data_IF_120890486562
#
_entry.id   IF_120890486562
#
_cell.length_a   1.000
_cell.length_b   1.000
_cell.length_c   1.000
_cell.angle_alpha   90.00
_cell.angle_beta   90.00
_cell.angle_gamma   90.00
#
_symmetry.space_group_name_H-M   'P 1'
#
loop_
_entity.id
_entity.type
_entity.pdbx_description
1 polymer ?
#
# COMPACT_ATOMS: atom_id res chain seq x y z
N UNK A 1 22.06 8.64 -12.78
CA UNK A 1 21.40 9.33 -12.06
C UNK A 1 19.90 8.07 -12.09
N UNK A 2 19.66 7.70 -11.01
CA UNK A 2 18.16 6.62 -10.95
C UNK A 2 17.12 7.34 -11.65
N UNK A 3 16.82 7.09 -12.56
CA UNK A 3 14.82 8.06 -12.82
C UNK A 3 14.32 6.93 -12.32
N UNK A 4 13.97 8.27 -11.09
CA UNK A 4 12.59 7.73 -10.31
C UNK A 4 11.50 7.75 -11.11
N UNK A 5 10.53 6.55 -11.43
CA UNK A 5 9.47 6.89 -12.11
C UNK A 5 8.61 6.97 -11.38
N UNK A 6 8.09 8.09 -11.35
CA UNK A 6 6.62 9.10 -10.44
C UNK A 6 5.80 8.21 -11.62
N UNK A 7 5.67 7.49 -11.08
CA UNK A 7 4.40 7.02 -12.11
C UNK A 7 3.25 7.90 -12.14
N UNK A 8 2.67 8.52 -13.13
CA UNK A 8 2.23 9.24 -13.22
C UNK A 8 0.45 8.40 -13.20
N UNK A 9 0.35 7.85 -11.90
CA UNK A 9 -1.02 8.12 -11.58
C UNK A 9 -1.93 9.26 -11.70
N UNK A 10 -3.33 8.87 -12.55
CA UNK A 10 -4.00 9.62 -12.53
C UNK A 10 -4.51 10.57 -11.20
N UNK A 11 -4.37 11.67 -11.62
CA UNK A 11 -4.26 12.75 -10.48
C UNK A 11 -5.27 12.21 -9.91
N UNK A 12 -5.42 11.86 -8.35
CA UNK A 12 -6.85 11.72 -7.56
C UNK A 12 -6.99 10.27 -7.59
N UNK A 13 -6.32 9.10 -7.93
CA UNK A 13 -6.89 7.84 -7.90
C UNK A 13 -5.82 7.18 -6.55
N UNK A 14 -6.19 7.26 -5.23
CA UNK A 14 -5.90 6.52 -4.62
C UNK A 14 -5.90 4.94 -4.67
N UNK A 15 -6.82 4.47 -4.73
CA UNK A 15 -6.80 2.64 -5.45
C UNK A 15 -5.61 2.40 -6.50
N UNK A 16 -5.01 3.52 -6.66
CA UNK A 16 -4.05 2.61 -7.97
C UNK A 16 -2.69 3.21 -7.18
N UNK A 17 -2.41 3.60 -5.73
CA UNK A 17 -1.29 4.18 -5.26
C UNK A 17 -0.91 2.84 -4.73
N UNK A 18 -0.06 2.23 -4.89
CA UNK A 18 0.19 1.06 -3.83
C UNK A 18 0.60 1.39 -2.24
N UNK A 19 1.62 2.38 -2.19
CA UNK A 19 1.32 2.99 -0.89
C UNK A 19 0.00 3.38 0.52
N UNK A 20 -1.12 3.65 -0.45
CA UNK A 20 -2.73 4.36 -0.20
C UNK A 20 -3.04 2.46 0.25
N UNK A 21 -2.50 1.70 -1.03
CA UNK A 21 -3.13 0.55 -0.97
C UNK A 21 -2.56 -0.30 0.69
N UNK A 22 -1.17 -0.32 1.15
CA UNK A 22 -0.76 -0.51 2.16
C UNK A 22 -1.30 0.19 3.69
N UNK A 23 -1.41 1.83 3.63
CA UNK A 23 -1.99 2.68 4.75
C UNK A 23 -2.98 2.25 4.84
N UNK A 24 -4.27 1.61 4.38
CA UNK A 24 -5.21 1.47 4.51
C UNK A 24 -5.82 0.07 5.65
N UNK A 25 -5.30 -0.93 5.29
CA UNK A 25 -4.94 -1.86 6.52
C UNK A 25 -4.29 -1.84 7.89
N UNK A 26 -2.93 -1.00 7.84
CA UNK A 26 -2.23 -0.28 8.95
C UNK A 26 -3.19 0.87 9.53
N UNK A 27 -4.24 1.75 8.88
CA UNK A 27 -5.11 2.91 9.69
C UNK A 27 -6.47 1.61 10.74
N UNK A 28 -6.75 0.90 9.59
CA UNK A 28 -8.06 0.47 9.90
C UNK A 28 -7.51 -0.38 10.62
N UNK A 29 -6.86 -1.00 10.90
CA UNK A 29 -6.79 -2.49 11.92
C UNK A 29 -5.71 -1.99 12.90
N UNK A 30 -4.85 -1.51 13.17
CA UNK A 30 -3.62 -0.86 13.98
C UNK A 30 -3.59 0.52 14.70
N UNK A 31 -3.84 1.84 14.15
CA UNK A 31 -4.64 2.72 14.10
C UNK A 31 -6.15 3.73 14.70
N UNK A 32 -6.75 2.62 14.40
CA UNK A 32 -8.04 3.33 14.12
C UNK A 32 -8.49 3.39 15.53
N UNK A 33 -9.68 3.96 15.76
CA UNK A 33 -10.49 4.32 17.25
C UNK A 33 -9.06 4.00 18.58
N UNK A 34 -8.20 4.68 17.93
CA UNK A 34 -6.87 4.95 19.73
C UNK A 34 -6.86 6.29 19.88
N UNK A 35 -6.32 6.89 21.31
CA UNK A 35 -5.97 8.00 21.34
C UNK A 35 -4.49 7.79 22.29
N UNK A 36 -3.97 8.37 21.55
CA UNK A 36 -2.31 8.78 21.88
C UNK A 36 -1.98 10.51 22.64
N UNK A 37 -1.38 10.00 23.87
CA UNK A 37 -0.98 10.74 24.73
C UNK A 37 0.18 11.21 24.39
N UNK A 38 1.35 11.25 23.56
CA UNK A 38 2.29 11.62 23.11
C UNK A 38 2.98 11.26 21.43
N UNK A 39 3.28 12.20 20.61
CA UNK A 39 3.70 11.57 19.03
C UNK A 39 4.65 10.46 19.50
N UNK A 40 5.73 10.02 20.94
CA UNK A 40 6.20 8.72 20.51
C UNK A 40 4.93 7.43 20.76
N UNK A 41 4.14 7.40 21.16
CA UNK A 41 2.80 6.27 21.24
C UNK A 41 2.42 6.27 19.80
N UNK A 42 2.04 7.25 19.02
CA UNK A 42 1.80 7.27 17.19
C UNK A 42 3.11 6.53 17.05
N UNK A 43 4.10 6.88 16.91
CA UNK A 43 5.22 6.35 16.18
C UNK A 43 5.33 4.69 16.59
N UNK A 44 5.50 4.68 18.16
CA UNK A 44 5.50 3.00 18.28
C UNK A 44 4.46 2.02 17.83
N UNK A 45 3.16 2.64 17.84
CA UNK A 45 1.64 1.98 17.12
C UNK A 45 2.15 2.20 15.54
N UNK A 46 2.73 2.95 14.96
CA UNK A 46 3.11 2.85 13.21
C UNK A 46 3.84 1.76 13.47
N UNK A 47 5.07 1.54 14.37
CA UNK A 47 5.94 0.70 13.89
C UNK A 47 5.46 -0.70 14.03
N UNK A 48 4.43 -1.12 14.95
CA UNK A 48 4.38 -2.54 15.49
C UNK A 48 2.76 -2.97 14.53
N UNK A 49 2.65 -1.89 14.00
CA UNK A 49 1.61 -2.04 13.25
C UNK A 49 1.92 -2.49 11.14
N UNK A 50 3.41 -1.89 10.86
CA UNK A 50 4.16 -2.06 10.60
C UNK A 50 4.80 -3.53 10.54
N UNK A 51 5.48 -3.39 11.09
CA UNK A 51 6.33 -5.03 11.97
C UNK A 51 5.03 -6.10 11.71
N UNK A 52 3.74 -6.37 12.26
CA UNK A 52 2.77 -6.83 12.09
C UNK A 52 2.43 -7.29 10.64
N UNK A 53 2.63 -6.16 9.99
CA UNK A 53 2.00 -6.11 8.18
C UNK A 53 3.04 -6.81 7.90
N UNK A 54 4.41 -6.91 7.97
CA UNK A 54 5.20 -7.40 6.72
C UNK A 54 5.68 -8.97 7.46
N UNK A 55 5.08 -9.23 8.65
CA UNK A 55 5.17 -10.77 8.97
C UNK A 55 4.18 -11.68 8.27
N UNK A 56 3.09 -10.92 7.24
CA UNK A 56 2.32 -11.35 6.27
C UNK A 56 2.87 -11.70 5.12
N UNK A 57 3.33 -12.76 4.36
CA UNK A 57 3.57 -13.32 3.50
C UNK A 57 3.32 -13.09 2.16
N UNK A 58 3.60 -12.43 1.48
CA UNK A 58 3.30 -12.05 -0.17
C UNK A 58 1.81 -10.22 -0.03
N UNK A 59 1.84 -10.32 1.71
CA UNK A 59 0.38 -9.02 1.76
C UNK A 59 1.02 -8.19 0.43
N UNK A 60 1.95 -7.36 0.50
CA UNK A 60 2.48 -6.31 -0.12
C UNK A 60 2.20 -6.59 -1.45
N UNK A 61 2.51 -7.57 -2.61
CA UNK A 61 1.29 -8.64 -3.64
C UNK A 61 0.30 -8.64 -3.59
N UNK A 62 -0.28 -9.00 -2.31
CA UNK A 62 -1.50 -9.14 -2.83
C UNK A 62 -2.41 -8.47 -3.00
N UNK A 63 -1.60 -6.79 -2.21
CA UNK A 63 -2.83 -5.86 -1.81
C UNK A 63 -2.24 -4.94 -3.49
N UNK A 64 -0.92 -4.99 -4.21
CA UNK A 64 -0.82 -4.00 -5.39
C UNK A 64 -1.12 -4.87 -6.40
N UNK A 65 -1.46 -6.22 -6.22
CA UNK A 65 -2.00 -6.76 -7.90
C UNK A 65 -3.25 -6.39 -8.14
N UNK A 66 -3.89 -6.71 -9.46
CA UNK A 66 -4.93 -6.31 -9.98
C UNK A 66 -4.90 -7.11 -11.36
N UNK A 67 -5.99 -7.36 -11.22
CA UNK A 67 -6.39 -8.36 -12.99
C UNK A 67 -6.11 -7.47 -13.60
N UNK A 68 -6.46 -6.40 -13.88
CA UNK A 68 -6.08 -5.09 -15.01
C UNK A 68 -4.72 -4.60 -15.48
N UNK A 69 -4.22 -4.84 -14.30
CA UNK A 69 -2.49 -4.42 -14.48
C UNK A 69 -1.70 -5.41 -14.99
N UNK A 70 -2.54 -6.70 -15.02
CA UNK A 70 -1.85 -7.58 -15.79
C UNK A 70 -2.24 -7.72 -17.41
N UNK A 71 -1.04 -6.93 -18.39
CA UNK A 71 -0.97 -6.91 -19.54
C UNK A 71 -0.60 -8.50 -20.06
N UNK A 72 -1.89 -9.04 -19.80
CA UNK A 72 -2.01 -10.17 -21.35
C UNK A 72 -2.14 -9.77 -22.49
N UNK A 73 -0.83 -9.79 -23.38
CA UNK A 73 -0.38 -9.91 -24.56
C UNK A 73 -1.60 -10.60 -25.40
N UNK A 74 -2.76 -9.67 -25.31
CA UNK A 74 -3.87 -10.60 -26.02
C UNK A 74 -4.28 -10.06 -27.22
N UNK A 75 -3.22 -8.87 -27.89
CA UNK A 75 -3.26 -8.99 -29.30
C UNK A 75 -2.16 -9.61 -30.12
N UNK A 76 -2.12 -10.55 -29.95
CA UNK A 76 -2.20 -11.69 -31.45
C UNK A 76 -3.20 -12.22 -32.26
N UNK A 77 -3.69 -11.90 -32.88
CA UNK A 77 -3.90 -12.30 -34.15
C UNK A 77 -5.54 -11.84 -34.49
N UNK A 78 -5.00 -11.24 -35.90
CA UNK A 78 -6.54 -10.53 -37.00
C UNK A 78 -5.60 -9.95 -37.66
#
# INVERSE_FOLDING_TARGET
MQKYNVDLLPIGSPVLNPAQQVWQPLRDRRLANRCYDSYAQIVDACCRGWNQFTHIPGAIRSLCTRRWTSLTSEFKTG
#
